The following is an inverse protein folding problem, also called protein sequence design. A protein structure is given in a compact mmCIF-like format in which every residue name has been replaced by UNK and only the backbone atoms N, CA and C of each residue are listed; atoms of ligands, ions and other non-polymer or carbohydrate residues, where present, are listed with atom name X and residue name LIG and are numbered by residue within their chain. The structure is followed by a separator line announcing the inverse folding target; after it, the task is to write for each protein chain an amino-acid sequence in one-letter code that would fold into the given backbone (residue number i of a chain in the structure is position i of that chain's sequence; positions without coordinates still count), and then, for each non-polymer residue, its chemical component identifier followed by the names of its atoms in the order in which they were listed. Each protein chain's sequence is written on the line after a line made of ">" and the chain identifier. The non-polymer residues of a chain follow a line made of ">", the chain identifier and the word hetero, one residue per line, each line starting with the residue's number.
data_IF_251066861901
#
_entry.id   IF_251066861901
#
_cell.length_a   1.000
_cell.length_b   1.000
_cell.length_c   1.000
_cell.angle_alpha   90.00
_cell.angle_beta   90.00
_cell.angle_gamma   90.00
#
_symmetry.space_group_name_H-M   'P 1'
#
loop_
_entity.id
_entity.type
_entity.pdbx_description
1 polymer ?
#
# COMPACT_ATOMS: atom_id res chain seq x y z
N UNK A 1 7.02 10.14 -20.32
CA UNK A 1 7.07 10.69 -19.17
C UNK A 1 5.37 9.90 -18.67
N UNK A 2 5.78 9.55 -17.13
CA UNK A 2 4.77 8.68 -17.14
C UNK A 2 4.25 9.74 -15.70
N UNK A 3 2.72 10.36 -15.97
CA UNK A 3 2.05 10.87 -15.67
C UNK A 3 0.65 10.68 -15.11
N UNK A 4 0.51 10.21 -13.92
CA UNK A 4 0.36 9.64 -12.44
C UNK A 4 -0.54 10.55 -11.23
N UNK A 5 -1.14 10.52 -10.75
CA UNK A 5 -1.42 11.02 -9.39
C UNK A 5 -0.47 10.64 -8.15
N UNK A 6 -0.27 11.55 -7.87
CA UNK A 6 0.97 11.38 -6.90
C UNK A 6 0.21 10.78 -5.02
N UNK A 7 0.78 10.56 -4.09
CA UNK A 7 0.15 9.85 -3.28
C UNK A 7 -0.98 10.66 -2.71
N UNK A 8 -2.04 10.32 -2.40
CA UNK A 8 -3.39 11.52 -2.22
C UNK A 8 -3.67 10.79 -0.72
N UNK A 9 -3.91 11.93 0.06
CA UNK A 9 -4.34 11.86 1.55
C UNK A 9 -5.23 13.09 1.34
N UNK A 10 -6.98 12.69 1.32
CA UNK A 10 -8.24 13.94 1.27
C UNK A 10 -8.15 14.57 2.23
N UNK A 11 -7.64 14.45 3.52
CA UNK A 11 -7.83 15.17 4.80
C UNK A 11 -8.98 15.82 5.32
N UNK A 12 -9.82 16.59 5.07
CA UNK A 12 -10.98 17.03 5.47
C UNK A 12 -11.92 15.91 4.64
N UNK A 13 -11.46 15.51 3.85
CA UNK A 13 -13.07 14.07 3.17
C UNK A 13 -12.22 13.00 3.45
N UNK A 14 -12.97 11.99 3.18
CA UNK A 14 -12.78 10.55 3.35
C UNK A 14 -12.04 9.41 2.56
N UNK A 15 -10.72 9.16 1.93
CA UNK A 15 -10.62 8.04 1.53
C UNK A 15 -11.05 7.24 1.30
N UNK A 16 -11.32 7.17 -0.19
CA UNK A 16 -12.74 5.56 -0.92
C UNK A 16 -11.39 4.78 -1.44
N UNK A 17 -12.18 4.06 -1.79
CA UNK A 17 -11.52 2.73 -2.39
C UNK A 17 -10.80 3.53 -3.86
N UNK A 18 -11.42 4.10 -4.40
CA UNK A 18 -10.51 5.20 -5.92
C UNK A 18 -8.91 5.77 -5.09
N UNK A 19 -9.01 6.21 -4.31
CA UNK A 19 -7.84 6.61 -3.50
C UNK A 19 -6.73 5.87 -2.90
N UNK A 20 -7.55 4.48 -2.32
CA UNK A 20 -6.93 2.80 -1.86
C UNK A 20 -6.11 2.58 -3.23
N UNK A 21 -6.95 2.76 -4.66
CA UNK A 21 -6.13 2.39 -5.85
C UNK A 21 -5.12 3.06 -6.09
N UNK A 22 -5.05 4.41 -6.17
CA UNK A 22 -4.42 5.38 -6.21
C UNK A 22 -3.27 5.40 -5.25
N UNK A 23 -3.14 4.82 -4.43
CA UNK A 23 -2.18 4.76 -3.47
C UNK A 23 -1.42 3.37 -3.32
N UNK A 24 -1.92 2.40 -3.88
CA UNK A 24 -1.44 1.04 -4.21
C UNK A 24 -0.80 1.14 -5.54
N UNK A 25 -0.87 2.21 -6.60
CA UNK A 25 -0.18 2.11 -7.76
C UNK A 25 1.49 3.53 -7.38
N UNK A 26 1.22 3.93 -6.53
CA UNK A 26 2.16 4.64 -6.04
C UNK A 26 3.16 3.87 -4.95
N UNK A 27 2.57 2.99 -4.01
CA UNK A 27 3.76 2.11 -3.70
C UNK A 27 4.40 0.85 -4.70
N UNK A 28 3.58 0.73 -5.85
CA UNK A 28 4.30 -0.42 -6.74
C UNK A 28 5.72 0.78 -7.41
N UNK A 29 5.35 1.63 -7.27
CA UNK A 29 5.97 2.60 -8.33
C UNK A 29 7.40 2.98 -7.55
N UNK A 30 7.06 3.17 -6.30
CA UNK A 30 7.73 3.39 -5.38
C UNK A 30 8.81 2.29 -5.02
N UNK A 31 8.36 0.84 -5.00
CA UNK A 31 9.31 -0.18 -5.15
C UNK A 31 10.64 -0.68 -6.38
N UNK A 32 9.20 -0.17 -7.43
CA UNK A 32 10.18 -0.01 -8.84
C UNK A 32 11.68 0.69 -8.90
N UNK A 33 11.13 1.85 -8.04
CA UNK A 33 12.03 3.10 -8.07
C UNK A 33 13.34 2.54 -7.62
N UNK A 34 12.74 2.39 -6.14
CA UNK A 34 14.34 1.77 -4.96
C UNK A 34 14.80 0.77 -5.61
N UNK A 35 14.22 -0.42 -6.61
CA UNK A 35 15.32 -1.35 -6.86
C UNK A 35 16.01 -1.17 -7.82
N UNK A 36 15.04 -0.53 -9.09
CA UNK A 36 15.74 0.23 -10.18
C UNK A 36 16.24 0.87 -9.94
N UNK A 37 16.47 2.15 -9.38
CA UNK A 37 17.55 3.44 -9.36
C UNK A 37 18.77 3.07 -8.96
N UNK A 38 18.26 2.45 -7.01
CA UNK A 38 19.57 2.20 -6.47
C UNK A 38 20.58 0.83 -7.13
N UNK A 39 19.71 -0.13 -8.03
CA UNK A 39 20.94 -1.02 -8.73
C UNK A 39 21.62 -0.25 -9.75
N UNK A 40 20.91 0.98 -10.54
CA UNK A 40 21.45 1.18 -12.08
C UNK A 40 22.67 2.21 -11.27
N UNK A 41 22.25 3.09 -10.13
CA UNK A 41 23.79 3.85 -9.54
C UNK A 41 24.56 2.90 -9.36
N UNK A 42 24.18 1.92 -9.11
CA UNK A 42 24.88 0.92 -8.22
C UNK A 42 26.44 0.71 -9.15
N UNK A 43 25.63 0.34 -10.07
CA UNK A 43 26.23 -0.29 -11.34
C UNK A 43 26.89 0.81 -12.10
N UNK A 44 26.82 1.95 -12.10
CA UNK A 44 27.23 3.13 -12.97
C UNK A 44 28.58 3.66 -12.10
N UNK A 45 28.42 3.54 -10.53
CA UNK A 45 29.74 4.17 -9.65
C UNK A 45 30.94 2.85 -9.63
N UNK A 46 30.34 1.53 -9.51
CA UNK A 46 31.40 0.77 -10.03
C UNK A 46 31.99 0.52 -11.14
N UNK A 47 31.29 0.79 -12.58
CA UNK A 47 31.82 1.42 -13.13
C UNK A 47 32.91 2.42 -13.90
N UNK A 48 32.87 3.65 -13.03
CA UNK A 48 33.57 4.53 -12.73
C UNK A 48 34.91 4.15 -11.36
N UNK A 49 34.44 3.07 -10.79
CA UNK A 49 35.92 3.15 -9.60
C UNK A 49 35.66 4.15 -8.68
N UNK A 50 34.16 4.61 -8.61
CA UNK A 50 34.06 5.73 -7.21
C UNK A 50 33.32 4.68 -6.17
N UNK A 51 34.18 4.83 -4.98
CA UNK A 51 33.76 4.85 -3.37
C UNK A 51 32.48 5.44 -3.45
N UNK A 52 30.90 4.22 -3.33
CA UNK A 52 29.63 5.04 -3.09
C UNK A 52 29.48 4.52 -1.79
N UNK A 53 28.81 5.59 -0.85
CA UNK A 53 28.34 5.24 -0.07
C UNK A 53 26.50 4.68 0.11
N UNK A 54 26.29 2.89 0.41
CA UNK A 54 24.52 3.47 0.48
C UNK A 54 24.17 4.19 1.23
N UNK A 55 23.20 5.09 -0.12
CA UNK A 55 22.01 5.46 0.40
C UNK A 55 21.20 4.80 0.84
N UNK A 56 20.55 5.10 2.09
CA UNK A 56 19.82 4.39 2.89
C UNK A 56 17.99 5.16 2.43
N UNK A 57 17.56 3.65 1.63
CA UNK A 57 15.69 3.84 1.40
C UNK A 57 14.89 3.20 2.37
N UNK A 58 13.69 3.71 2.52
CA UNK A 58 12.49 2.77 2.91
C UNK A 58 11.99 1.97 2.17
N UNK A 59 12.15 0.78 2.03
CA UNK A 59 12.37 -0.56 1.59
C UNK A 59 10.46 -0.67 1.62
N UNK A 60 9.61 -0.73 0.85
CA UNK A 60 7.92 -0.39 0.83
C UNK A 60 7.53 -1.95 0.22
N UNK A 61 8.49 -3.23 0.28
CA UNK A 61 8.18 -4.23 -0.50
C UNK A 61 7.09 -5.12 0.16
N UNK A 62 6.85 -5.09 1.46
CA UNK A 62 6.01 -5.62 2.65
C UNK A 62 4.78 -4.90 2.61
N UNK A 63 5.04 -3.86 2.59
CA UNK A 63 3.41 -2.99 2.11
C UNK A 63 2.71 -2.94 0.77
N UNK A 64 3.34 -2.90 -0.28
CA UNK A 64 3.07 -3.67 -1.69
C UNK A 64 2.76 -5.23 -1.40
N UNK A 65 3.09 -5.90 -0.65
CA UNK A 65 2.83 -7.41 -0.45
C UNK A 65 1.38 -7.71 0.49
N UNK A 66 1.23 -6.42 1.43
CA UNK A 66 -0.46 -6.46 1.95
C UNK A 66 -1.00 -6.75 0.85
N UNK A 67 -0.98 -6.10 -0.61
CA UNK A 67 -2.18 -5.50 -1.67
C UNK A 67 -2.23 -6.56 -1.96
N UNK A 68 -1.03 -7.74 -2.57
CA UNK A 68 -1.36 -8.30 -3.52
C UNK A 68 -1.07 -10.17 -3.33
N UNK A 69 -0.58 -10.63 -1.87
CA UNK A 69 -0.11 -11.45 -1.54
C UNK A 69 -1.11 -12.42 -1.94
N UNK A 70 -0.90 -13.75 -1.80
CA UNK A 70 -1.63 -15.34 -1.99
C UNK A 70 -0.82 -16.16 -0.05
N UNK A 71 -2.45 -16.49 0.14
CA UNK A 71 -3.63 -16.14 -0.02
C UNK A 71 -4.53 -15.47 0.34
N UNK A 72 -3.90 -13.88 0.75
CA UNK A 72 -5.08 -13.21 1.67
C UNK A 72 -4.32 -11.69 1.85
N UNK A 73 -4.42 -11.35 0.80
CA UNK A 73 -4.28 -9.68 -0.04
C UNK A 73 -5.19 -8.71 0.23
N UNK A 74 -5.06 -8.10 0.56
CA UNK A 74 -6.20 -6.62 0.84
C UNK A 74 -6.67 -6.77 -0.38
N UNK A 75 -6.60 -6.62 -2.08
CA UNK A 75 -7.11 -6.79 -3.17
C UNK A 75 -7.93 -7.79 -3.34
N UNK A 76 -7.30 -9.15 -3.44
CA UNK A 76 -7.85 -10.28 -3.53
C UNK A 76 -9.41 -10.24 -1.97
N UNK A 77 -8.88 -10.24 -0.76
CA UNK A 77 -10.01 -10.16 0.23
C UNK A 77 -11.62 -9.30 -0.04
N UNK A 78 -11.38 -7.98 -1.06
CA UNK A 78 -12.33 -7.35 -1.42
C UNK A 78 -12.94 -8.28 -2.33
N UNK A 79 -12.08 -8.49 -3.40
CA UNK A 79 -12.52 -9.08 -4.84
C UNK A 79 -12.87 -10.45 -4.36
N UNK A 80 -12.81 -11.47 -3.44
CA UNK A 80 -13.43 -12.19 -2.79
C UNK A 80 -14.78 -11.73 -1.98
N UNK A 81 -14.84 -10.87 -1.53
CA UNK A 81 -16.95 -10.20 -0.49
C UNK A 81 -17.13 -9.88 -1.63
N UNK A 82 -16.56 -9.21 -2.63
CA UNK A 82 -17.50 -8.13 -3.58
C UNK A 82 -18.47 -9.27 -4.24
N UNK A 83 -18.18 -10.37 -4.44
CA UNK A 83 -18.42 -11.75 -4.84
C UNK A 83 -19.32 -12.76 -4.74
N UNK A 84 -19.66 -12.94 -3.26
CA UNK A 84 -20.49 -13.51 -2.71
C UNK A 84 -22.13 -12.52 -2.10
N UNK A 85 -23.12 -13.35 -2.74
CA UNK A 85 -23.90 -13.45 -2.26
C UNK A 85 -24.63 -12.70 -1.40
N UNK A 86 -25.07 -11.57 -1.18
CA UNK A 86 -25.33 -10.71 0.30
C UNK A 86 -24.15 -10.01 1.12
N UNK A 87 -22.95 -9.98 0.03
CA UNK A 87 -21.97 -9.52 0.98
C UNK A 87 -21.80 -8.04 1.43
N UNK A 88 -21.50 -7.57 2.05
CA UNK A 88 -21.63 -6.15 2.89
C UNK A 88 -21.19 -5.51 3.49
N UNK A 89 -20.28 -4.37 3.10
CA UNK A 89 -19.28 -2.92 3.52
C UNK A 89 -18.81 -3.89 5.10
N UNK A 90 -19.40 -4.31 6.12
CA UNK A 90 -19.54 -4.69 7.43
C UNK A 90 -19.13 -6.05 7.12
N UNK A 91 -19.45 -6.87 6.68
CA UNK A 91 -18.70 -8.23 6.27
C UNK A 91 -17.13 -8.60 5.68
N UNK A 92 -17.00 -7.29 4.64
CA UNK A 92 -16.02 -6.90 4.35
C UNK A 92 -14.74 -6.13 5.00
N UNK A 93 -15.14 -5.20 6.24
CA UNK A 93 -14.53 -4.91 7.08
C UNK A 93 -14.11 -6.09 8.06
N UNK A 94 -14.71 -6.72 8.22
CA UNK A 94 -14.73 -7.75 9.19
C UNK A 94 -13.87 -8.64 8.77
N UNK A 95 -14.06 -9.34 7.44
CA UNK A 95 -12.70 -10.15 7.21
C UNK A 95 -11.25 -9.98 7.11
N UNK A 96 -11.46 -8.12 6.29
CA UNK A 96 -10.05 -7.23 6.00
C UNK A 96 -9.49 -7.33 7.54
N UNK A 97 -10.55 -7.02 8.90
CA UNK A 97 -9.89 -6.97 10.13
C UNK A 97 -9.25 -8.14 10.57
N UNK A 98 -9.91 -9.55 9.87
CA UNK A 98 -9.50 -10.41 10.43
C UNK A 98 -8.31 -11.49 9.95
N UNK A 99 -7.72 -10.97 8.64
CA UNK A 99 -6.77 -11.71 7.92
C UNK A 99 -5.56 -10.64 8.13
N UNK A 100 -6.12 -9.28 8.18
CA UNK A 100 -4.78 -8.45 8.10
C UNK A 100 -4.35 -7.72 9.43
N UNK A 101 -5.00 -7.82 10.47
CA UNK A 101 -4.79 -7.02 11.75
C UNK A 101 -3.32 -7.20 12.17
N UNK A 102 -2.45 -8.60 11.78
CA UNK A 102 -1.34 -9.32 12.23
C UNK A 102 -0.21 -8.00 11.63
N UNK A 103 -0.39 -7.62 10.57
CA UNK A 103 0.42 -7.55 9.17
C UNK A 103 0.83 -5.89 9.96
N UNK A 104 2.15 -5.57 9.77
CA UNK A 104 2.85 -4.38 10.34
C UNK A 104 1.97 -2.81 9.71
N UNK A 105 1.72 -3.11 8.60
CA UNK A 105 1.31 -1.90 7.70
C UNK A 105 -0.05 -1.69 7.72
N UNK A 106 -0.99 -2.81 7.94
CA UNK A 106 -2.51 -2.68 8.17
C UNK A 106 -3.09 -2.15 10.00
N UNK A 107 -3.53 -1.07 9.95
CA UNK A 107 -4.21 -0.68 11.39
C UNK A 107 -5.74 -0.78 11.50
N UNK A 108 -6.47 -0.79 12.61
CA UNK A 108 -7.92 -0.93 13.12
C UNK A 108 -7.55 0.42 13.56
N UNK A 109 -9.06 1.74 13.11
CA UNK A 109 -8.60 2.79 13.91
C UNK A 109 -9.30 2.66 15.90
N UNK A 110 -8.60 3.52 16.19
CA UNK A 110 -8.88 3.45 17.86
C UNK A 110 -10.18 3.14 18.47
N UNK A 111 -11.58 4.08 17.32
CA UNK A 111 -12.84 3.84 17.78
C UNK A 111 -13.66 3.24 16.68
N UNK A 112 -14.93 2.78 17.28
CA UNK A 112 -15.44 1.96 16.14
C UNK A 112 -15.78 2.65 15.06
N UNK A 113 -15.07 2.85 13.94
CA UNK A 113 -15.42 3.19 12.57
C UNK A 113 -15.51 2.43 11.70
N UNK A 114 -16.41 2.46 10.77
CA UNK A 114 -16.61 1.77 9.33
C UNK A 114 -15.31 1.99 8.18
N UNK A 115 -13.68 1.70 8.91
CA UNK A 115 -12.74 2.00 8.18
C UNK A 115 -11.39 1.39 8.54
N UNK A 116 -10.55 1.04 8.51
CA UNK A 116 -9.30 0.76 7.83
C UNK A 116 -8.07 1.57 7.84
N UNK A 117 -6.84 1.44 8.12
CA UNK A 117 -5.69 2.37 7.91
C UNK A 117 -4.49 1.66 7.44
N UNK A 118 -3.87 1.98 6.67
CA UNK A 118 -3.00 1.63 5.55
C UNK A 118 -1.84 2.55 5.77
N UNK A 119 -0.41 2.05 6.65
CA UNK A 119 0.75 2.59 6.56
C UNK A 119 1.66 2.61 5.18
N UNK A 120 1.61 3.61 4.76
CA UNK A 120 1.82 3.84 3.27
C UNK A 120 3.53 4.44 3.67
N UNK A 121 4.78 4.21 2.67
CA UNK A 121 5.72 4.59 2.60
C UNK A 121 5.49 6.27 2.54
N UNK A 122 4.58 7.19 2.10
CA UNK A 122 4.26 8.35 2.20
C UNK A 122 3.37 8.46 4.09
N UNK A 123 3.40 7.51 4.30
CA UNK A 123 2.35 8.17 5.81
C UNK A 123 1.32 7.29 5.97
N UNK A 124 0.85 7.35 6.96
CA UNK A 124 -0.55 6.49 7.53
C UNK A 124 -2.04 7.06 7.06
N UNK A 125 -3.00 6.61 6.08
CA UNK A 125 -4.02 6.90 5.09
C UNK A 125 -5.22 5.98 5.91
N UNK A 126 -6.12 6.64 5.93
CA UNK A 126 -7.80 6.04 7.03
C UNK A 126 -8.12 5.85 5.21
N UNK A 127 -8.94 4.43 5.17
CA UNK A 127 -9.75 4.56 4.15
C UNK A 127 -11.05 3.74 4.81
N UNK A 128 -12.15 4.95 4.52
CA UNK A 128 -13.64 4.39 5.05
C UNK A 128 -14.12 3.63 3.95
N UNK A 129 -14.60 2.61 4.54
CA UNK A 129 -16.19 1.41 3.82
C UNK A 129 -17.42 1.89 3.83
N UNK A 130 -17.87 2.42 3.02
CA UNK A 130 -19.09 2.79 2.72
C UNK A 130 -19.83 2.20 1.13
#
# INVERSE_FOLDING_TARGET
>A
ILDIFGFEDVGAQWNSFEQLCINYANEHLQAYFNQHIFQFEQEEYQSQGICWTNIEYTDNTECVQLFQSKPYGLLRLIDEESNINNGTDESMLAKLNQFLKTNEYYETPQRKEPAFIIAHYAGKVKYQIT
#
